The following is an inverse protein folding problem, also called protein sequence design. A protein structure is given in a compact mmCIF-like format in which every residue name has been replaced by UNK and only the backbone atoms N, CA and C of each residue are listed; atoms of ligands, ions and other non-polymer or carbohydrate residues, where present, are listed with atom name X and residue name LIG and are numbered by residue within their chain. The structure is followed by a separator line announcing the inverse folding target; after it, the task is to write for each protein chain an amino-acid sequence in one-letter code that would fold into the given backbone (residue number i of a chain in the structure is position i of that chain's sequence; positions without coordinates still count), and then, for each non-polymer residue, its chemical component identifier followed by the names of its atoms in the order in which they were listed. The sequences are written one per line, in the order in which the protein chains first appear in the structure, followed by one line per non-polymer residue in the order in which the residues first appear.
data_IF_407728470426
#
_entry.id   IF_407728470426
#
_cell.length_a   1.000
_cell.length_b   1.000
_cell.length_c   1.000
_cell.angle_alpha   90.00
_cell.angle_beta   90.00
_cell.angle_gamma   90.00
#
_symmetry.space_group_name_H-M   'P 1'
#
loop_
_entity.id
_entity.type
_entity.pdbx_description
1 polymer ?
#
# COMPACT_ATOMS: atom_id res chain seq x y z
N UNK A 1 5.44 19.99 6.07
CA UNK A 1 5.14 19.33 5.25
C UNK A 1 3.64 18.50 5.01
N UNK A 2 2.87 18.82 4.19
CA UNK A 2 1.89 17.91 4.69
C UNK A 2 2.30 17.40 2.79
N UNK A 3 3.04 16.45 2.42
CA UNK A 3 2.99 16.21 1.47
C UNK A 3 2.03 14.69 1.61
N UNK A 4 0.74 14.85 0.45
CA UNK A 4 0.04 13.37 0.45
C UNK A 4 0.53 12.33 -0.29
N UNK A 5 0.44 11.51 0.66
CA UNK A 5 1.04 10.17 -0.42
C UNK A 5 0.53 9.93 -1.74
N UNK A 6 1.55 9.15 -2.26
CA UNK A 6 1.27 8.75 -3.47
C UNK A 6 0.73 7.74 -3.99
N UNK A 7 0.85 6.66 -3.21
CA UNK A 7 -0.14 5.45 -3.02
C UNK A 7 -0.69 4.94 -1.30
N UNK A 8 -1.65 4.06 -1.67
CA UNK A 8 -2.46 3.48 -0.28
C UNK A 8 -1.58 2.49 -0.60
N UNK A 9 -1.38 1.48 0.94
CA UNK A 9 -0.83 -0.15 0.58
C UNK A 9 -1.70 -1.17 1.08
N UNK A 10 -2.15 -1.87 0.53
CA UNK A 10 -3.10 -2.77 0.66
C UNK A 10 -2.25 -4.14 0.52
N UNK A 11 -2.61 -4.65 1.92
CA UNK A 11 -2.36 -6.50 2.05
C UNK A 11 -3.67 -7.31 1.80
N UNK A 12 -3.33 -8.41 0.64
CA UNK A 12 -4.59 -8.89 0.32
C UNK A 12 -4.54 -10.50 0.73
N UNK A 13 -5.89 -11.17 1.15
CA UNK A 13 -5.60 -12.48 1.82
C UNK A 13 -6.51 -13.21 0.88
N UNK A 14 -6.40 -14.27 0.59
CA UNK A 14 -7.38 -15.01 0.10
C UNK A 14 -8.39 -15.63 1.18
N UNK A 15 -9.88 -15.62 1.63
CA UNK A 15 -10.32 -15.96 2.15
C UNK A 15 -11.60 -16.51 1.64
N UNK A 16 -11.26 -17.90 2.01
CA UNK A 16 -12.50 -19.11 1.28
C UNK A 16 -12.86 -18.45 -0.34
N UNK A 17 -11.89 -18.43 -0.85
CA UNK A 17 -11.86 -18.47 -2.28
C UNK A 17 -12.07 -16.53 -2.87
N UNK A 18 -12.56 -15.66 -2.14
CA UNK A 18 -12.67 -14.40 -2.01
C UNK A 18 -11.04 -13.45 -1.56
N UNK A 19 -10.84 -12.85 -2.51
CA UNK A 19 -9.90 -11.65 -2.15
C UNK A 19 -10.47 -10.59 -1.38
N UNK A 20 -9.69 -10.33 0.12
CA UNK A 20 -9.99 -9.89 1.07
C UNK A 20 -9.05 -8.72 1.03
N UNK A 21 -9.08 -7.70 0.84
CA UNK A 21 -8.11 -6.18 1.04
C UNK A 21 -8.30 -5.53 2.30
N UNK A 22 -6.86 -4.69 2.35
CA UNK A 22 -6.61 -4.16 3.79
C UNK A 22 -5.70 -3.25 3.73
N UNK A 23 -6.66 -2.25 4.30
CA UNK A 23 -5.26 -1.09 4.13
C UNK A 23 -4.31 -0.99 5.04
N UNK A 24 -3.23 -1.17 5.17
CA UNK A 24 -2.19 -1.47 5.87
C UNK A 24 -0.90 -0.25 5.90
N UNK A 25 -1.35 0.81 5.31
CA UNK A 25 -0.42 1.89 4.78
C UNK A 25 -0.44 2.54 4.31
N UNK A 26 0.66 3.40 3.87
CA UNK A 26 0.91 4.56 2.78
C UNK A 26 2.48 4.43 2.20
N UNK A 27 2.32 5.00 0.84
CA UNK A 27 4.14 4.63 0.19
C UNK A 27 3.89 6.32 -0.32
N UNK A 28 5.30 6.84 -0.71
CA UNK A 28 5.17 7.98 -1.10
C UNK A 28 7.06 7.67 -2.16
N UNK A 29 6.79 8.29 -3.25
CA UNK A 29 7.91 8.13 -4.59
C UNK A 29 9.37 9.04 -4.00
N UNK A 30 10.33 8.51 -3.82
CA UNK A 30 11.52 9.53 -3.00
C UNK A 30 12.34 9.64 -4.49
N UNK A 31 13.16 10.91 -4.59
CA UNK A 31 13.75 11.17 -5.15
C UNK A 31 14.41 10.06 -6.06
N UNK A 32 14.64 10.02 -7.43
CA UNK A 32 15.36 8.50 -7.73
C UNK A 32 14.74 7.33 -8.02
N UNK A 33 13.33 7.67 -7.36
CA UNK A 33 12.61 6.20 -8.18
C UNK A 33 12.05 5.92 -7.70
N UNK A 34 13.09 5.31 -5.78
CA UNK A 34 12.46 4.32 -4.95
C UNK A 34 11.13 5.10 -4.19
N UNK A 35 11.08 3.85 -3.66
CA UNK A 35 9.32 4.29 -2.69
C UNK A 35 9.84 3.39 -1.34
N UNK A 36 9.38 4.48 -0.72
CA UNK A 36 9.25 4.30 0.73
C UNK A 36 8.19 4.11 1.08
N UNK A 37 7.82 2.45 1.68
CA UNK A 37 5.86 2.50 3.05
C UNK A 37 6.25 2.37 4.23
N UNK A 38 5.44 3.23 4.65
CA UNK A 38 5.31 3.25 5.92
C UNK A 38 3.72 2.34 6.25
N UNK A 39 4.01 1.35 6.89
CA UNK A 39 3.16 0.52 7.30
C UNK A 39 2.35 1.01 8.38
N UNK A 40 1.39 1.03 8.98
CA UNK A 40 0.38 0.60 10.27
C UNK A 40 0.06 -0.41 10.92
N UNK A 41 0.43 -1.40 9.76
CA UNK A 41 -0.03 -3.23 10.34
C UNK A 41 1.06 -3.96 9.23
N UNK A 42 1.60 -4.78 10.49
CA UNK A 42 2.29 -5.73 9.74
C UNK A 42 1.66 -7.13 8.50
N UNK A 43 1.74 -6.92 7.26
CA UNK A 43 1.52 -8.10 6.38
C UNK A 43 1.36 -9.22 6.94
N UNK A 44 0.40 -10.15 6.80
CA UNK A 44 0.86 -11.50 7.40
C UNK A 44 0.90 -12.86 6.67
N UNK A 45 0.73 -11.64 4.87
CA UNK A 45 0.45 -12.83 3.85
C UNK A 45 1.92 -12.33 2.68
N UNK A 46 2.03 -13.25 1.65
CA UNK A 46 2.67 -12.34 0.74
C UNK A 46 2.50 -11.73 -0.23
N UNK A 47 1.36 -10.49 -0.24
CA UNK A 47 1.49 -9.76 -1.52
C UNK A 47 0.50 -8.33 -0.42
N UNK A 48 1.30 -7.61 -0.58
CA UNK A 48 0.97 -5.77 -0.83
C UNK A 48 0.70 -5.53 -2.42
N UNK A 49 0.12 -4.49 -2.20
CA UNK A 49 -0.02 -3.36 -3.44
C UNK A 49 -0.32 -2.51 -3.17
N UNK A 50 0.30 -1.61 -4.40
CA UNK A 50 0.64 -0.09 -4.03
C UNK A 50 -0.89 0.54 -4.72
N UNK A 51 -1.74 1.31 -4.48
CA UNK A 51 -2.69 1.43 -5.16
C UNK A 51 -2.41 3.38 -4.96
N UNK A 52 -2.20 3.88 -6.78
CA UNK A 52 -1.78 5.27 -6.57
C UNK A 52 -3.01 6.43 -6.16
N UNK A 53 -2.81 6.93 -5.41
CA UNK A 53 -3.75 7.89 -4.70
C UNK A 53 -4.19 9.14 -5.39
N UNK A 54 -3.43 9.28 -6.72
CA UNK A 54 -3.85 10.49 -8.09
C UNK A 54 -4.49 9.37 -8.99
N UNK A 55 -5.86 9.43 -8.83
CA UNK A 55 -6.29 9.27 -10.12
C UNK A 55 -5.57 9.98 -11.55
N UNK A 56 -5.12 9.54 -12.40
CA UNK A 56 -4.59 10.15 -14.08
C UNK A 56 -6.46 10.08 -14.43
#
# INVERSE_FOLDING_TARGET
MNKKPDYIVKAVKNVEGKDKWTDIGVAYINQGGSVTVYLSALPLNDKIILIPTRSG
#
